data_IF_239789086304
#
_entry.id   IF_239789086304
#
_cell.length_a   1.000
_cell.length_b   1.000
_cell.length_c   1.000
_cell.angle_alpha   90.00
_cell.angle_beta   90.00
_cell.angle_gamma   90.00
#
_symmetry.space_group_name_H-M   'P 1'
#
loop_
_entity.id
_entity.type
_entity.pdbx_description
1 polymer ?
#
# COMPACT_ATOMS: atom_id res chain seq x y z
N UNK A 1 -20.02 1.30 13.76
CA UNK A 1 -18.94 2.04 13.17
C UNK A 1 -17.97 1.22 12.77
N UNK A 2 -19.06 0.72 11.65
CA UNK A 2 -18.02 0.34 10.59
C UNK A 2 -18.99 0.63 9.21
N UNK A 3 -18.23 1.14 8.17
CA UNK A 3 -18.63 1.98 6.73
C UNK A 3 -18.66 0.32 5.40
N UNK A 4 -20.37 0.11 5.34
CA UNK A 4 -20.65 -0.54 4.01
C UNK A 4 -20.67 -1.80 4.62
N UNK A 5 -19.47 -2.63 4.14
CA UNK A 5 -19.71 -4.66 3.95
C UNK A 5 -18.23 -4.60 5.49
N UNK A 6 -17.65 -4.07 6.19
CA UNK A 6 -17.48 -4.05 7.15
C UNK A 6 -17.82 -4.50 8.19
N UNK A 7 -17.80 -5.80 8.99
CA UNK A 7 -18.43 -6.52 9.58
C UNK A 7 -17.73 -6.52 11.32
N UNK A 8 -16.31 -6.22 11.38
CA UNK A 8 -16.05 -6.52 12.70
C UNK A 8 -14.44 -5.45 12.75
N UNK A 9 -14.19 -4.44 14.18
CA UNK A 9 -13.60 -3.48 14.17
C UNK A 9 -12.67 -4.07 15.43
N UNK A 10 -11.12 -4.31 15.50
CA UNK A 10 -10.42 -4.04 16.62
C UNK A 10 -9.98 -3.01 17.03
N UNK A 11 -9.92 -2.77 18.43
CA UNK A 11 -9.54 -1.82 19.04
C UNK A 11 -7.69 -2.08 19.85
N UNK A 12 -7.20 -0.64 19.32
CA UNK A 12 -5.44 -0.88 19.37
C UNK A 12 -5.35 0.15 20.37
N UNK A 13 -4.21 0.12 21.03
CA UNK A 13 -3.95 1.72 21.79
C UNK A 13 -3.71 2.74 21.06
N UNK A 14 -2.77 1.96 20.31
CA UNK A 14 -2.38 3.28 19.41
C UNK A 14 -2.33 3.12 17.54
N UNK A 15 -2.23 3.62 16.98
CA UNK A 15 -2.29 3.58 15.61
C UNK A 15 -1.28 2.21 14.97
N UNK A 16 0.27 2.84 15.82
CA UNK A 16 1.39 1.60 15.34
C UNK A 16 0.78 0.41 15.43
N UNK A 17 0.06 -0.10 16.55
CA UNK A 17 -0.41 -1.24 17.07
C UNK A 17 -1.39 -1.86 16.01
N UNK A 18 -1.96 -0.76 15.46
CA UNK A 18 -3.54 -0.82 14.13
C UNK A 18 -2.37 -1.96 13.11
N UNK A 19 -1.19 -1.19 12.82
CA UNK A 19 -0.84 -1.41 11.59
C UNK A 19 -0.35 -3.00 11.87
N UNK A 20 0.43 -3.23 12.98
CA UNK A 20 1.15 -4.75 13.30
C UNK A 20 -0.24 -5.93 13.00
N UNK A 21 -0.91 -5.22 13.58
CA UNK A 21 -2.50 -6.56 13.87
C UNK A 21 -2.93 -6.24 12.34
N UNK A 22 -2.82 -4.99 11.24
CA UNK A 22 -3.12 -5.38 10.11
C UNK A 22 -2.14 -6.80 9.28
N UNK A 23 -0.90 -5.98 9.75
CA UNK A 23 0.14 -6.78 8.59
C UNK A 23 -0.38 -8.24 9.01
N UNK A 24 0.02 -9.02 10.57
CA UNK A 24 -0.48 -10.70 10.99
C UNK A 24 -1.94 -10.75 10.33
N UNK A 25 -2.86 -10.24 10.18
CA UNK A 25 -3.88 -10.86 9.60
C UNK A 25 -4.04 -10.85 8.16
N UNK A 26 -3.36 -9.67 7.24
CA UNK A 26 -2.71 -9.58 6.24
C UNK A 26 -2.38 -11.20 5.60
N UNK A 27 -1.05 -11.27 6.89
CA UNK A 27 -0.30 -12.49 6.75
C UNK A 27 -0.70 -13.48 7.23
N UNK A 28 -1.53 -13.80 7.84
CA UNK A 28 -2.66 -14.96 8.12
C UNK A 28 -3.48 -15.71 7.26
N UNK A 29 -4.00 -14.46 6.77
CA UNK A 29 -5.26 -14.90 5.79
C UNK A 29 -4.74 -15.45 4.38
N UNK A 30 -3.48 -14.79 3.77
CA UNK A 30 -2.91 -15.30 2.60
C UNK A 30 -2.13 -15.99 2.35
N UNK A 31 -1.54 -16.05 3.70
CA UNK A 31 -0.21 -17.22 3.67
C UNK A 31 1.16 -16.58 3.11
N UNK A 32 0.71 -15.14 2.84
CA UNK A 32 2.37 -15.12 2.22
C UNK A 32 3.10 -14.05 3.24
N UNK A 33 4.18 -13.64 2.75
CA UNK A 33 5.23 -12.94 3.79
C UNK A 33 5.56 -11.35 3.46
N UNK A 34 5.30 -10.85 2.28
CA UNK A 34 5.43 -9.45 1.31
C UNK A 34 4.46 -8.69 1.40
N UNK A 35 4.72 -7.38 2.46
CA UNK A 35 4.10 -6.45 2.47
C UNK A 35 4.50 -5.12 1.33
N UNK A 36 3.77 -4.79 1.13
CA UNK A 36 4.07 -3.31 -0.32
C UNK A 36 3.81 -2.05 0.54
N UNK A 37 4.71 -1.15 1.06
CA UNK A 37 4.24 -0.06 1.23
C UNK A 37 5.16 1.27 0.45
N UNK A 38 4.74 2.18 0.52
CA UNK A 38 5.10 3.40 -0.22
C UNK A 38 6.51 4.23 0.24
N UNK A 39 7.04 4.91 -0.70
CA UNK A 39 8.31 5.49 -0.52
C UNK A 39 7.59 6.94 0.39
N UNK A 40 8.17 7.65 1.26
CA UNK A 40 7.56 8.50 2.19
C UNK A 40 6.19 8.52 3.34
N UNK A 41 6.04 7.20 3.32
CA UNK A 41 4.75 6.62 4.16
C UNK A 41 5.49 7.11 5.59
N UNK A 42 4.75 7.29 6.46
CA UNK A 42 4.93 7.00 7.60
C UNK A 42 3.76 6.40 8.71
N UNK A 43 3.68 4.77 9.07
CA UNK A 43 3.15 4.11 9.59
C UNK A 43 3.10 3.22 11.52
N UNK A 44 4.18 4.45 12.09
CA UNK A 44 4.31 4.60 13.45
C UNK A 44 5.74 4.22 13.72
N UNK A 45 5.97 3.92 15.16
CA UNK A 45 6.97 3.70 16.25
C UNK A 45 7.07 2.53 16.27
N UNK A 46 6.37 1.10 16.77
CA UNK A 46 6.57 0.26 16.73
C UNK A 46 7.58 -0.79 15.90
N UNK A 47 8.20 -1.69 15.99
CA UNK A 47 9.46 -2.37 14.71
C UNK A 47 8.72 -2.15 13.71
N UNK A 48 7.79 -3.39 13.64
CA UNK A 48 6.94 -3.17 11.98
C UNK A 48 6.96 -1.71 11.50
N UNK A 49 6.11 -1.15 12.32
CA UNK A 49 5.82 0.56 11.51
C UNK A 49 6.59 1.32 11.14
N UNK A 50 7.65 0.86 12.20
CA UNK A 50 8.68 1.88 11.88
C UNK A 50 9.53 1.04 10.23
N UNK A 51 9.78 -0.33 10.35
CA UNK A 51 10.33 -0.90 8.98
C UNK A 51 9.58 -0.67 7.96
N UNK A 52 8.27 -0.15 7.62
CA UNK A 52 6.65 0.32 7.04
C UNK A 52 7.05 1.37 6.53
N UNK A 53 7.62 2.59 7.53
CA UNK A 53 7.74 3.81 7.36
C UNK A 53 9.01 3.75 6.75
N UNK A 54 8.77 5.11 5.33
CA UNK A 54 9.94 5.09 4.62
C UNK A 54 10.46 6.11 4.23
N UNK A 55 10.75 7.29 5.82
CA UNK A 55 10.71 8.58 5.71
C UNK A 55 12.09 8.47 6.86
N UNK A 56 13.00 9.05 6.20
CA UNK A 56 14.41 8.85 7.13
C UNK A 56 14.37 9.67 8.73
N UNK A 57 13.83 10.50 8.33
CA UNK A 57 13.73 11.77 9.68
C UNK A 57 12.71 11.01 10.92
N UNK A 58 12.00 9.67 10.04
CA UNK A 58 11.03 8.83 11.24
C UNK A 58 11.35 7.19 11.36
N UNK A 59 12.50 7.16 10.31
CA UNK A 59 13.22 5.87 10.32
C UNK A 59 14.65 5.61 11.77
N UNK A 60 14.25 5.22 12.74
CA UNK A 60 15.01 5.42 13.97
C UNK A 60 16.46 4.01 13.92
N UNK A 61 15.89 3.56 13.46
CA UNK A 61 16.62 1.86 13.21
C UNK A 61 16.80 1.09 11.94
N UNK A 62 17.51 1.04 11.66
CA UNK A 62 17.84 0.08 10.59
C UNK A 62 16.86 -1.08 10.09
N UNK A 63 16.63 -1.85 8.94
CA UNK A 63 15.91 -2.83 8.40
C UNK A 63 15.94 -3.94 9.08
N UNK A 64 15.08 -4.36 9.84
CA UNK A 64 15.13 -5.20 10.85
C UNK A 64 14.15 -6.57 10.51
N UNK A 65 12.98 -6.21 9.73
CA UNK A 65 12.13 -7.25 9.49
C UNK A 65 12.05 -7.41 8.34
N UNK A 66 12.34 -8.51 7.41
CA UNK A 66 12.07 -8.48 6.19
C UNK A 66 10.52 -9.09 5.55
N UNK A 67 10.36 -8.94 4.56
CA UNK A 67 9.49 -9.06 3.54
C UNK A 67 8.74 -7.70 3.55
N UNK A 68 9.30 -5.95 4.06
CA UNK A 68 8.47 -5.36 3.45
C UNK A 68 9.28 -4.40 2.28
N UNK A 69 8.62 -3.97 1.21
CA UNK A 69 9.06 -3.56 0.06
C UNK A 69 8.78 -2.13 0.01
N UNK A 70 9.16 -1.18 -0.45
CA UNK A 70 8.81 0.17 -0.85
C UNK A 70 8.58 0.21 -2.13
N UNK A 71 7.53 0.51 -3.02
CA UNK A 71 7.43 1.25 -4.15
C UNK A 71 7.64 2.61 -4.20
N UNK A 72 7.34 3.35 -5.42
CA UNK A 72 7.74 4.75 -5.37
C UNK A 72 5.53 5.39 -5.00
N UNK A 73 6.08 6.11 -4.37
CA UNK A 73 4.35 7.06 -4.44
C UNK A 73 4.00 7.28 -5.67
N UNK A 74 2.58 7.83 -5.96
CA UNK A 74 2.03 8.38 -6.90
C UNK A 74 1.71 9.77 -6.61
N UNK A 75 2.83 10.51 -6.50
CA UNK A 75 3.37 11.81 -5.72
C UNK A 75 3.55 12.34 -6.98
N UNK A 76 1.83 13.10 -7.83
CA UNK A 76 2.70 14.10 -9.08
C UNK A 76 3.26 15.29 -8.68
N UNK A 77 2.98 16.09 -7.56
CA UNK A 77 3.73 17.44 -7.66
C UNK A 77 5.22 16.95 -7.22
N UNK A 78 5.52 16.06 -6.62
CA UNK A 78 7.37 15.99 -6.62
C UNK A 78 7.47 14.25 -7.20
N UNK A 79 7.24 14.08 -8.38
CA UNK A 79 6.93 13.22 -9.21
C UNK A 79 8.19 12.30 -9.65
N UNK A 80 8.61 10.97 -8.75
CA UNK A 80 9.92 10.33 -9.43
C UNK A 80 10.12 10.15 -10.57
N UNK A 81 9.17 9.98 -11.04
CA UNK A 81 9.83 10.07 -13.05
C UNK A 81 9.20 11.06 -13.43
N UNK A 82 9.13 12.41 -13.16
CA UNK A 82 9.53 13.77 -13.73
C UNK A 82 8.01 13.34 -14.52
N UNK A 83 6.84 13.25 -14.53
CA UNK A 83 5.74 12.85 -15.14
C UNK A 83 4.60 13.73 -14.67
N UNK A 84 3.63 14.44 -15.26
CA UNK A 84 2.31 14.67 -14.75
C UNK A 84 1.11 13.89 -15.46
N UNK A 85 0.29 13.81 -14.28
CA UNK A 85 -0.77 13.11 -14.60
C UNK A 85 -1.84 14.43 -15.21
N UNK A 86 -2.72 14.10 -16.43
CA UNK A 86 -2.65 12.69 -16.96
C UNK A 86 -1.39 11.78 -17.76
N UNK A 87 -0.67 12.39 -18.48
CA UNK A 87 -0.22 12.29 -19.59
C UNK A 87 1.29 10.82 -18.92
N UNK A 88 1.59 10.74 -17.81
CA UNK A 88 2.48 9.84 -16.96
C UNK A 88 2.30 8.17 -17.28
N UNK A 89 1.18 8.23 -17.77
CA UNK A 89 0.72 6.37 -18.35
C UNK A 89 0.81 5.86 -16.95
N UNK A 90 0.68 6.14 -16.00
CA UNK A 90 0.72 5.03 -14.48
C UNK A 90 2.15 4.77 -14.17
N UNK A 91 2.89 4.98 -14.22
CA UNK A 91 4.49 5.35 -14.19
C UNK A 91 4.79 4.44 -13.09
N UNK A 92 4.18 5.38 -11.86
CA UNK A 92 4.44 4.71 -10.91
C UNK A 92 3.87 3.28 -9.86
N UNK A 93 2.59 3.17 -10.84
CA UNK A 93 1.77 1.93 -10.60
C UNK A 93 2.79 0.70 -11.50
N UNK A 94 3.38 1.03 -12.53
CA UNK A 94 4.19 -0.08 -13.31
C UNK A 94 5.07 -0.67 -12.48
N UNK A 95 6.07 0.39 -12.04
CA UNK A 95 6.91 0.18 -11.09
C UNK A 95 6.76 -0.89 -9.78
N UNK A 96 5.42 -0.58 -9.43
CA UNK A 96 4.84 -1.10 -8.70
C UNK A 96 4.73 -2.66 -8.85
N UNK A 97 4.01 -3.05 -9.87
CA UNK A 97 4.21 -4.03 -10.55
C UNK A 97 5.38 -5.03 -10.59
N UNK A 98 6.18 -4.36 -10.73
CA UNK A 98 7.81 -4.41 -11.38
C UNK A 98 8.11 -5.08 -9.94
N UNK A 99 8.21 -3.87 -8.95
CA UNK A 99 8.62 -4.52 -8.01
C UNK A 99 8.00 -5.65 -7.30
N UNK A 100 6.75 -5.92 -7.65
CA UNK A 100 6.06 -7.11 -7.04
C UNK A 100 6.78 -8.79 -7.69
N UNK A 101 6.94 -8.18 -9.51
CA UNK A 101 7.69 -9.63 -9.92
C UNK A 101 9.21 -9.70 -9.49
N UNK A 102 10.01 -8.74 -9.29
CA UNK A 102 11.39 -8.77 -9.40
C UNK A 102 11.63 -9.07 -7.65
N UNK A 103 10.97 -8.37 -6.58
CA UNK A 103 11.55 -8.69 -4.89
C UNK A 103 10.67 -9.75 -4.40
N UNK A 104 9.36 -9.84 -4.92
CA UNK A 104 8.69 -11.09 -4.41
C UNK A 104 8.33 -12.63 -4.71
N UNK A 105 7.48 -13.24 -4.50
CA UNK A 105 7.33 -14.77 -5.18
C UNK A 105 6.02 -14.37 -6.29
N UNK A 106 6.05 -13.26 -6.78
CA UNK A 106 4.64 -12.67 -7.31
C UNK A 106 3.29 -12.74 -6.77
N UNK A 107 3.30 -12.90 -5.31
CA UNK A 107 2.25 -12.91 -4.69
C UNK A 107 2.62 -12.31 -3.31
N UNK A 108 1.85 -11.09 -2.76
CA UNK A 108 2.20 -10.37 -1.43
C UNK A 108 0.89 -10.53 -0.22
N UNK A 109 1.28 -10.69 0.76
CA UNK A 109 0.14 -10.39 1.88
C UNK A 109 -0.95 -9.00 2.24
N UNK A 110 -0.13 -7.93 1.39
CA UNK A 110 -1.17 -7.11 1.02
C UNK A 110 0.02 -5.62 0.85
N UNK A 111 -1.23 -4.21 0.71
CA UNK A 111 -0.33 -3.64 0.68
C UNK A 111 -1.04 -2.02 1.39
N UNK A 112 -0.08 -1.43 1.81
CA UNK A 112 -0.32 -0.29 2.73
C UNK A 112 -0.15 1.11 2.61
N UNK A 113 -1.27 2.09 2.28
CA UNK A 113 -1.17 3.36 2.02
C UNK A 113 -2.12 4.44 2.65
N UNK A 114 -1.48 5.56 3.14
CA UNK A 114 -1.90 6.28 3.48
C UNK A 114 -2.99 7.15 2.61
N UNK A 115 -3.90 7.93 3.01
CA UNK A 115 -5.28 8.43 2.19
C UNK A 115 -4.53 9.70 1.84
N UNK A 116 -3.45 10.16 2.66
CA UNK A 116 -3.05 11.93 2.83
C UNK A 116 -1.87 11.96 1.53
N UNK A 117 -1.14 10.49 1.31
CA UNK A 117 -0.34 10.77 0.23
C UNK A 117 0.02 10.56 -0.91
N UNK A 118 -1.17 10.40 -1.48
CA UNK A 118 -1.85 9.69 -2.75
C UNK A 118 -2.90 10.04 -3.34
N UNK A 119 -3.14 10.55 -4.33
CA UNK A 119 -4.11 11.04 -5.12
C UNK A 119 -4.38 9.72 -5.62
N UNK A 120 -3.76 8.49 -6.10
CA UNK A 120 -4.11 7.28 -6.51
C UNK A 120 -4.35 6.84 -4.90
N UNK A 121 -4.29 7.14 -3.75
CA UNK A 121 -5.30 6.62 -2.75
C UNK A 121 -6.35 7.12 -2.44
N UNK A 122 -6.79 8.50 -3.46
CA UNK A 122 -8.46 8.35 -3.46
C UNK A 122 -9.00 7.73 -4.28
N UNK A 123 -8.40 7.12 -5.03
CA UNK A 123 -9.10 5.69 -6.09
C UNK A 123 -9.57 4.76 -5.87
N UNK A 124 -7.83 4.33 -4.27
CA UNK A 124 -8.27 3.28 -3.92
C UNK A 124 -8.65 3.34 -2.36
N UNK A 125 -9.02 4.24 -2.18
CA UNK A 125 -9.37 4.53 -0.90
C UNK A 125 -10.59 4.63 -0.31
N UNK A 126 -11.37 4.22 -2.07
CA UNK A 126 -12.78 3.63 -1.33
C UNK A 126 -12.33 1.90 -0.68
N UNK A 127 -11.34 1.30 -0.61
CA UNK A 127 -11.76 0.31 -0.57
C UNK A 127 -9.82 -0.29 0.54
N UNK A 128 -9.04 0.85 0.52
CA UNK A 128 -7.55 0.64 0.97
C UNK A 128 -7.23 1.17 2.56
N UNK A 129 -8.03 1.64 3.39
CA UNK A 129 -8.21 1.36 4.73
C UNK A 129 -8.82 0.28 4.98
N UNK A 130 -8.26 -0.85 5.96
CA UNK A 130 -8.66 -2.10 6.07
C UNK A 130 -8.73 -3.31 4.92
N UNK A 131 -7.60 -3.62 5.49
CA UNK A 131 -7.67 -5.55 4.35
C UNK A 131 -8.55 -6.25 3.91
N UNK A 132 -8.75 -5.91 2.71
CA UNK A 132 -9.82 -7.37 2.13
C UNK A 132 -8.68 -8.02 0.80
N UNK A 133 -8.61 -9.05 0.89
CA UNK A 133 -7.96 -9.51 -0.13
C UNK A 133 -9.02 -10.19 -0.98
N UNK A 134 -9.38 -9.60 -2.03
CA UNK A 134 -9.77 -9.95 -3.33
C UNK A 134 -8.73 -10.50 -4.37
N UNK A 135 -8.78 -11.93 -4.52
CA UNK A 135 -8.31 -12.95 -5.32
C UNK A 135 -8.28 -12.09 -6.96
N UNK A 136 -7.03 -11.87 -6.91
CA UNK A 136 -6.44 -12.36 -8.56
C UNK A 136 -6.63 -11.16 -9.82
N UNK A 137 -7.89 -10.36 -9.36
CA UNK A 137 -8.25 -9.19 -10.46
C UNK A 137 -7.68 -7.70 -10.39
N UNK A 138 -7.41 -7.52 -9.43
CA UNK A 138 -7.22 -6.03 -9.37
C UNK A 138 -6.26 -4.97 -10.28
N UNK A 139 -5.43 -5.97 -10.75
CA UNK A 139 -4.28 -5.50 -11.81
C UNK A 139 -5.24 -5.48 -13.22
N UNK A 140 -6.57 -6.09 -13.40
CA UNK A 140 -7.26 -5.45 -14.62
C UNK A 140 -8.40 -4.65 -14.41
N UNK A 141 -8.79 -4.59 -13.15
CA UNK A 141 -9.52 -3.22 -12.62
C UNK A 141 -8.85 -1.43 -12.93
N UNK A 142 -7.62 -2.01 -12.54
CA UNK A 142 -7.71 -0.21 -12.84
C UNK A 142 -6.92 -0.26 -14.43
N UNK A 143 -6.94 -1.28 -15.15
CA UNK A 143 -7.33 -1.43 -16.66
C UNK A 143 -8.53 -1.11 -17.21
N UNK A 144 -9.65 -1.75 -16.34
CA UNK A 144 -11.24 -1.42 -16.98
C UNK A 144 -11.31 0.24 -16.85
N UNK A 145 -10.89 1.03 -15.36
CA UNK A 145 -11.53 2.57 -15.17
C UNK A 145 -10.65 3.23 -16.59
N UNK A 146 -9.46 2.61 -17.12
CA UNK A 146 -9.45 3.41 -18.56
C UNK A 146 -10.46 3.58 -19.48
N UNK A 147 -11.30 2.19 -19.54
CA UNK A 147 -12.17 2.23 -20.92
C UNK A 147 -13.37 3.16 -20.47
N UNK A 148 -14.18 3.73 -19.27
CA UNK A 148 -14.88 3.99 -18.75
C UNK A 148 -14.96 5.53 -18.93
N UNK A 149 -13.75 6.15 -18.94
CA UNK A 149 -13.59 7.40 -19.11
C UNK A 149 -13.17 8.04 -20.20
N UNK A 150 -13.76 7.36 -21.40
CA UNK A 150 -13.32 7.69 -22.50
C UNK A 150 -14.70 7.06 -23.42
N UNK A 151 -16.26 7.74 -23.05
CA UNK A 151 -17.06 7.80 -23.66
C UNK A 151 -17.96 9.20 -23.52
#
# INVERSE_FOLDING_TARGET
>A
MTPGKLQKSFFTNSGSEAVEVAVILARLYTGQGDIIALRHCYSGGTLLAMNITAHSNWRLMDTAIPGIKHAHNAYCYRCAFGREYPSCNLECAKDMEELIKTTTCGAIAGFIAESSSSFLAKLIAAEAVFIFIYNHLWITTLLSVKKRTAS
#
